data_IF_197347664495
#
_entry.id   IF_197347664495
#
_cell.length_a   1.000
_cell.length_b   1.000
_cell.length_c   1.000
_cell.angle_alpha   90.00
_cell.angle_beta   90.00
_cell.angle_gamma   90.00
#
_symmetry.space_group_name_H-M   'P 1'
#
loop_
_entity.id
_entity.type
_entity.pdbx_description
1 polymer ?
#
# COMPACT_ATOMS: atom_id res chain seq x y z
N UNK A 1 -2.58 30.60 -25.75
CA UNK A 1 -1.47 30.05 -26.14
C UNK A 1 -2.23 29.17 -27.72
N UNK A 2 -2.78 29.91 -28.85
CA UNK A 2 -3.05 29.14 -29.48
C UNK A 2 -2.27 29.59 -31.09
N UNK A 3 -1.48 29.19 -31.17
CA UNK A 3 -0.95 28.77 -32.20
C UNK A 3 -1.16 27.96 -33.47
N UNK A 4 -1.91 26.59 -32.93
CA UNK A 4 -1.79 25.48 -33.06
C UNK A 4 -3.38 24.68 -32.84
N UNK A 5 -3.57 24.39 -33.92
CA UNK A 5 -5.00 23.11 -33.31
C UNK A 5 -4.58 21.74 -33.18
N UNK A 6 -5.41 20.68 -33.04
CA UNK A 6 -5.00 19.29 -33.20
C UNK A 6 -5.18 18.85 -34.20
N UNK A 7 -4.91 18.16 -35.06
CA UNK A 7 -5.77 17.59 -36.57
C UNK A 7 -6.75 16.31 -36.37
N UNK A 8 -5.79 15.84 -35.27
CA UNK A 8 -7.07 14.52 -34.74
C UNK A 8 -6.81 14.37 -33.30
N UNK A 9 -7.78 14.63 -32.61
CA UNK A 9 -7.85 14.25 -31.05
C UNK A 9 -7.08 13.33 -30.33
N UNK A 10 -7.65 11.59 -30.86
CA UNK A 10 -6.69 10.76 -30.68
C UNK A 10 -5.61 10.93 -31.24
N UNK A 11 -4.97 11.38 -31.98
CA UNK A 11 -3.49 11.61 -32.23
C UNK A 11 -2.26 12.82 -31.80
N UNK A 12 -2.37 12.72 -30.59
CA UNK A 12 -1.35 14.20 -30.56
C UNK A 12 -0.03 14.04 -31.19
N UNK A 13 0.35 13.71 -32.14
CA UNK A 13 1.45 13.90 -32.87
C UNK A 13 1.16 14.56 -34.19
N UNK A 14 0.08 14.93 -34.44
CA UNK A 14 -0.77 15.38 -35.71
C UNK A 14 -1.12 16.67 -35.40
N UNK A 15 -0.25 17.97 -35.46
CA UNK A 15 -0.64 18.99 -35.31
C UNK A 15 -0.58 20.53 -36.22
N UNK A 16 -1.87 20.95 -36.39
CA UNK A 16 -1.83 21.85 -37.34
C UNK A 16 -1.64 23.38 -37.25
N UNK A 17 -0.65 24.22 -37.65
CA UNK A 17 -0.17 25.16 -37.85
C UNK A 17 -1.20 26.32 -38.34
N UNK A 18 -1.78 27.44 -36.97
CA UNK A 18 -2.60 28.13 -37.25
C UNK A 18 -2.52 29.39 -38.36
N UNK A 19 -1.01 29.83 -38.26
CA UNK A 19 -0.81 30.53 -38.93
C UNK A 19 -0.19 30.76 -40.43
N UNK A 20 -0.03 29.46 -41.11
CA UNK A 20 -0.21 28.99 -42.33
C UNK A 20 -0.97 27.35 -43.16
N UNK A 21 -1.89 27.42 -42.01
CA UNK A 21 -2.46 25.95 -41.96
C UNK A 21 -2.08 24.90 -42.29
N UNK A 22 -0.44 24.78 -42.19
CA UNK A 22 0.30 23.84 -42.78
C UNK A 22 0.25 22.70 -41.44
N UNK A 23 -0.11 21.26 -41.64
CA UNK A 23 -0.03 19.82 -40.77
C UNK A 23 1.39 19.51 -40.89
N UNK A 24 1.83 19.08 -39.88
CA UNK A 24 3.12 18.35 -39.28
C UNK A 24 2.62 17.57 -38.40
N UNK A 25 3.58 16.29 -38.03
CA UNK A 25 4.02 15.12 -37.66
C UNK A 25 5.17 15.24 -36.85
N UNK A 26 4.81 14.92 -35.73
CA UNK A 26 6.28 15.10 -34.56
C UNK A 26 5.50 16.11 -33.41
N UNK A 27 4.42 16.50 -33.22
CA UNK A 27 3.79 16.91 -32.11
C UNK A 27 4.33 18.24 -31.21
N UNK A 28 3.86 19.14 -30.59
CA UNK A 28 3.55 20.47 -30.28
C UNK A 28 5.15 21.38 -30.42
N UNK A 29 5.93 20.18 -29.75
CA UNK A 29 7.67 20.86 -29.84
C UNK A 29 8.33 20.80 -31.68
N UNK A 30 7.85 20.21 -32.43
CA UNK A 30 8.62 20.04 -33.59
C UNK A 30 7.63 21.46 -34.14
N UNK A 31 6.51 21.84 -34.39
CA UNK A 31 5.40 22.53 -34.35
C UNK A 31 6.32 24.22 -34.11
N UNK A 32 6.92 24.12 -32.71
CA UNK A 32 6.99 25.36 -32.30
C UNK A 32 8.78 25.52 -32.67
N UNK A 33 9.46 24.19 -33.16
CA UNK A 33 10.86 24.92 -34.15
C UNK A 33 10.21 25.34 -35.39
N UNK A 34 9.23 25.12 -35.88
CA UNK A 34 8.81 25.23 -37.23
C UNK A 34 8.58 26.64 -37.31
N UNK A 35 7.54 27.18 -36.08
CA UNK A 35 7.15 28.37 -35.97
C UNK A 35 8.18 29.57 -35.57
N UNK A 36 9.10 29.18 -34.65
CA UNK A 36 10.08 29.88 -34.24
C UNK A 36 11.30 29.89 -34.89
N UNK A 37 11.42 28.72 -36.11
CA UNK A 37 12.50 29.10 -37.21
C UNK A 37 13.74 28.71 -36.86
N UNK A 38 13.47 27.68 -35.84
CA UNK A 38 14.79 27.27 -35.09
C UNK A 38 14.64 25.28 -35.26
N UNK A 39 15.65 24.63 -35.64
CA UNK A 39 16.47 23.71 -35.76
C UNK A 39 16.82 23.02 -36.75
N UNK A 40 17.53 22.17 -37.08
CA UNK A 40 18.35 21.35 -38.07
C UNK A 40 17.78 20.75 -39.44
N UNK A 41 16.31 20.42 -39.32
CA UNK A 41 15.56 19.28 -39.87
C UNK A 41 14.31 19.81 -39.87
N UNK A 42 13.78 21.00 -39.71
CA UNK A 42 12.56 21.72 -39.59
C UNK A 42 12.32 23.18 -40.89
N UNK A 43 11.14 22.62 -41.95
CA UNK A 43 10.67 23.45 -42.53
C UNK A 43 10.15 25.39 -41.73
N UNK A 44 10.51 26.63 -42.23
CA UNK A 44 10.14 27.66 -41.79
C UNK A 44 8.95 27.83 -41.96
N UNK A 45 8.13 28.28 -41.19
CA UNK A 45 6.84 29.22 -41.12
C UNK A 45 6.82 30.30 -41.63
N UNK A 46 6.08 30.68 -42.85
CA UNK A 46 5.99 31.71 -43.56
C UNK A 46 4.78 32.39 -43.61
N UNK A 47 4.06 31.90 -42.19
CA UNK A 47 3.08 32.94 -41.57
C UNK A 47 1.89 33.16 -42.71
N UNK A 48 1.35 32.54 -43.75
CA UNK A 48 0.61 33.22 -44.98
C UNK A 48 -0.41 33.30 -44.80
N UNK A 49 -0.91 33.37 -43.19
CA UNK A 49 -2.73 33.71 -43.00
C UNK A 49 -2.77 34.45 -42.05
N UNK A 50 -1.60 35.16 -41.56
CA UNK A 50 -1.20 36.22 -40.44
C UNK A 50 -0.69 37.77 -40.59
N UNK A 51 -0.45 38.28 -39.98
CA UNK A 51 0.24 40.02 -40.16
C UNK A 51 1.50 39.63 -39.74
N UNK A 52 2.60 40.26 -40.39
CA UNK A 52 4.03 40.30 -39.98
C UNK A 52 4.47 40.42 -38.34
N UNK A 53 3.68 41.50 -37.37
CA UNK A 53 3.73 41.46 -36.62
C UNK A 53 3.08 39.99 -35.18
N UNK A 54 1.95 39.74 -35.76
CA UNK A 54 1.46 38.26 -34.78
C UNK A 54 2.42 37.17 -35.46
N UNK A 55 2.52 37.21 -36.85
CA UNK A 55 3.73 36.30 -36.91
C UNK A 55 5.52 36.42 -35.56
N UNK A 56 5.84 37.41 -36.12
CA UNK A 56 7.00 37.81 -35.16
C UNK A 56 6.71 37.44 -34.04
N UNK A 57 5.46 38.11 -33.25
CA UNK A 57 5.45 37.61 -31.91
C UNK A 57 4.87 36.06 -31.71
N UNK A 58 4.42 35.57 -32.62
CA UNK A 58 4.51 33.77 -32.41
C UNK A 58 6.01 33.48 -32.21
N UNK A 59 6.66 34.05 -33.50
CA UNK A 59 8.17 33.43 -33.18
C UNK A 59 9.05 33.67 -31.80
N UNK A 60 8.56 34.73 -31.46
CA UNK A 60 9.68 34.98 -30.10
C UNK A 60 9.16 34.23 -28.77
N UNK A 61 7.47 34.62 -28.60
CA UNK A 61 6.99 33.11 -27.65
C UNK A 61 7.25 31.91 -28.04
N UNK A 62 7.61 30.88 -29.59
CA UNK A 62 7.84 29.58 -29.56
C UNK A 62 9.31 29.54 -29.64
N UNK A 63 10.46 30.41 -29.49
CA UNK A 63 11.64 30.65 -29.07
C UNK A 63 12.07 30.48 -27.50
N UNK A 64 11.29 31.67 -27.14
CA UNK A 64 11.49 31.39 -25.18
C UNK A 64 11.02 30.12 -24.93
N UNK A 65 9.75 29.49 -25.43
CA UNK A 65 9.01 28.30 -24.84
C UNK A 65 9.76 27.14 -25.47
N UNK A 66 10.67 27.13 -26.11
CA UNK A 66 12.34 26.45 -26.72
C UNK A 66 13.35 26.31 -25.73
N UNK A 67 13.74 27.44 -25.77
CA UNK A 67 14.52 27.99 -24.73
C UNK A 67 14.45 27.36 -23.33
N UNK A 68 13.28 27.88 -22.58
CA UNK A 68 12.63 27.62 -21.61
C UNK A 68 12.62 26.11 -21.58
N UNK A 69 12.81 25.41 -22.30
CA UNK A 69 12.20 23.79 -22.16
C UNK A 69 13.78 23.03 -21.90
N UNK A 70 14.47 23.88 -22.89
CA UNK A 70 15.80 23.48 -22.98
C UNK A 70 16.86 24.04 -21.57
N UNK A 71 16.63 24.98 -21.10
CA UNK A 71 17.16 25.41 -19.69
C UNK A 71 16.49 24.54 -18.55
N UNK A 72 15.50 24.36 -18.43
CA UNK A 72 14.82 23.13 -17.38
C UNK A 72 15.41 21.72 -17.64
N UNK A 73 15.58 21.11 -18.72
CA UNK A 73 16.33 20.01 -19.08
C UNK A 73 17.76 20.47 -18.48
N UNK A 74 18.58 21.30 -18.91
CA UNK A 74 19.83 21.51 -18.71
C UNK A 74 19.85 21.80 -17.02
N UNK A 75 19.06 22.65 -16.54
CA UNK A 75 18.72 22.61 -14.59
C UNK A 75 18.41 20.94 -14.31
N UNK A 76 17.98 20.27 -14.76
CA UNK A 76 17.54 18.80 -14.29
C UNK A 76 18.60 17.65 -14.28
N UNK A 77 19.69 18.12 -15.44
CA UNK A 77 20.89 17.62 -15.40
C UNK A 77 22.01 18.04 -14.53
N UNK A 78 21.84 18.82 -14.46
CA UNK A 78 22.85 19.99 -13.27
C UNK A 78 22.99 19.36 -11.83
N UNK A 79 21.31 19.10 -11.45
CA UNK A 79 20.97 18.81 -9.94
C UNK A 79 21.16 17.19 -9.97
N UNK A 80 21.16 16.70 -11.09
CA UNK A 80 21.11 15.07 -11.03
C UNK A 80 22.72 14.81 -10.34
N UNK A 81 23.37 15.45 -11.49
CA UNK A 81 25.19 15.35 -11.15
C UNK A 81 25.20 16.17 -9.69
N UNK A 82 24.60 16.87 -9.32
CA UNK A 82 24.79 17.54 -7.94
C UNK A 82 24.46 16.62 -6.58
N UNK A 83 23.50 15.72 -7.02
CA UNK A 83 22.53 14.55 -5.91
C UNK A 83 23.43 13.59 -5.91
N UNK A 84 24.35 13.32 -7.09
CA UNK A 84 25.54 11.65 -7.46
C UNK A 84 26.21 12.46 -6.78
N UNK A 85 26.68 13.50 -6.77
CA UNK A 85 28.41 14.15 -6.05
C UNK A 85 28.13 14.18 -4.35
N UNK A 86 26.89 14.65 -3.69
CA UNK A 86 26.39 14.40 -2.56
C UNK A 86 26.50 12.95 -1.99
N UNK A 87 26.71 12.15 -2.44
CA UNK A 87 26.62 10.50 -2.32
C UNK A 87 27.83 10.42 -1.57
N UNK A 88 28.19 10.51 -0.30
CA UNK A 88 29.75 9.74 0.48
C UNK A 88 30.01 8.07 0.79
N UNK A 89 30.20 7.10 0.05
CA UNK A 89 30.52 6.38 0.53
C UNK A 89 31.92 5.71 0.25
N UNK A 90 32.64 5.39 1.39
CA UNK A 90 34.11 5.13 1.08
C UNK A 90 34.54 4.10 0.23
N UNK A 91 35.37 3.79 -0.29
CA UNK A 91 35.53 2.15 -1.76
C UNK A 91 36.93 2.00 -0.37
N UNK A 92 36.99 0.49 -0.38
CA UNK A 92 38.12 -0.47 -0.12
C UNK A 92 38.91 -0.97 -1.50
N UNK A 93 40.24 -0.58 -1.58
CA UNK A 93 41.02 -0.98 -2.46
C UNK A 93 40.62 -1.43 -3.57
N UNK A 94 41.23 -1.51 -5.51
CA UNK A 94 40.37 -1.36 -6.41
C UNK A 94 41.36 -2.86 -7.17
N UNK A 95 41.51 -3.02 -8.12
CA UNK A 95 41.76 -3.22 -9.59
C UNK A 95 41.24 -3.20 -11.01
N UNK A 96 41.37 -2.66 -11.60
CA UNK A 96 41.57 -2.32 -13.08
C UNK A 96 39.49 -2.26 -13.98
N UNK A 97 39.67 -1.64 -14.96
CA UNK A 97 38.69 -1.99 -15.64
C UNK A 97 37.14 -2.07 -15.78
N UNK A 98 36.36 -1.35 -15.56
CA UNK A 98 34.66 -1.13 -16.77
C UNK A 98 35.45 0.28 -17.43
N UNK A 99 35.61 0.12 -18.54
CA UNK A 99 35.49 1.59 -19.31
C UNK A 99 33.85 1.60 -19.28
N UNK A 100 33.15 2.49 -19.01
CA UNK A 100 32.20 3.15 -20.02
C UNK A 100 31.90 4.30 -19.74
N UNK A 101 32.45 5.31 -21.04
CA UNK A 101 32.00 6.95 -21.04
C UNK A 101 31.21 7.70 -20.51
N UNK A 102 31.72 8.47 -19.61
CA UNK A 102 31.21 9.47 -18.79
C UNK A 102 31.59 10.48 -17.85
N UNK A 103 32.56 11.29 -18.38
CA UNK A 103 33.72 11.55 -17.44
C UNK A 103 33.21 11.79 -15.64
N UNK A 104 33.82 11.64 -14.80
CA UNK A 104 34.31 12.72 -13.67
C UNK A 104 35.32 11.59 -12.97
N UNK A 105 36.36 11.85 -12.44
CA UNK A 105 37.54 11.38 -12.09
C UNK A 105 37.70 10.25 -11.09
N UNK A 106 38.01 9.37 -10.89
CA UNK A 106 37.64 7.96 -9.74
C UNK A 106 37.96 9.47 -8.36
N UNK A 107 37.54 9.19 -7.27
CA UNK A 107 37.81 10.02 -6.14
C UNK A 107 38.95 9.40 -5.56
N UNK A 108 39.49 10.34 -4.94
CA UNK A 108 40.55 10.16 -4.13
C UNK A 108 40.48 9.25 -3.13
N UNK A 109 40.90 8.06 -3.25
CA UNK A 109 41.38 7.25 -1.70
C UNK A 109 41.45 8.02 -0.73
N UNK A 110 41.10 7.98 0.32
CA UNK A 110 40.91 8.80 1.39
C UNK A 110 42.15 8.03 2.76
N UNK A 111 42.56 9.09 3.47
CA UNK A 111 43.85 8.86 3.91
C UNK A 111 44.08 6.95 4.36
N UNK A 112 42.84 6.69 4.98
CA UNK A 112 42.53 5.91 5.43
C UNK A 112 42.77 4.21 4.19
N UNK A 113 42.42 4.51 3.04
CA UNK A 113 42.36 3.22 1.91
C UNK A 113 43.74 2.98 1.73
N UNK A 114 44.94 3.93 2.04
CA UNK A 114 46.59 3.19 2.02
C UNK A 114 46.40 2.02 2.73
N UNK A 115 45.93 1.65 3.82
CA UNK A 115 46.15 0.86 4.45
C UNK A 115 45.15 -0.42 4.80
N UNK A 116 44.23 -0.32 4.24
CA UNK A 116 43.46 -1.66 3.11
C UNK A 116 44.10 -2.08 2.22
N UNK A 117 44.78 -3.26 2.31
CA UNK A 117 44.82 -4.47 0.75
C UNK A 117 44.23 -5.95 0.97
N UNK A 118 44.01 -6.28 -0.09
CA UNK A 118 43.82 -7.81 -0.09
C UNK A 118 44.94 -8.76 0.93
N UNK A 119 44.26 -9.36 1.60
CA UNK A 119 45.02 -10.11 2.45
C UNK A 119 45.84 -11.05 1.46
N UNK A 120 47.29 -10.71 1.45
CA UNK A 120 48.29 -11.17 1.55
C UNK A 120 48.88 -12.54 1.27
N UNK A 121 48.51 -13.78 0.68
CA UNK A 121 48.49 -15.41 1.63
C UNK A 121 49.62 -15.53 1.64
N UNK A 122 50.79 -14.16 1.61
CA UNK A 122 52.43 -14.82 2.20
C UNK A 122 52.18 -13.79 3.60
N UNK A 123 51.23 -13.46 3.70
CA UNK A 123 50.84 -12.56 5.33
C UNK A 123 51.40 -13.56 6.96
N UNK A 124 51.59 -12.77 7.83
CA UNK A 124 51.89 -13.84 8.69
C UNK A 124 50.34 -13.59 9.58
N UNK A 125 50.48 -14.62 9.86
CA UNK A 125 48.67 -14.90 11.08
C UNK A 125 48.13 -13.57 11.99
N UNK A 126 49.58 -12.84 12.44
CA UNK A 126 49.12 -12.12 13.02
C UNK A 126 48.73 -10.58 12.37
N UNK A 127 49.32 -10.07 11.03
CA UNK A 127 48.95 -9.35 10.09
C UNK A 127 47.67 -9.87 9.45
N UNK A 128 47.13 -10.98 8.96
CA UNK A 128 45.76 -10.97 8.64
C UNK A 128 45.20 -11.07 9.54
N UNK A 129 45.20 -11.72 10.54
CA UNK A 129 44.28 -10.77 11.59
C UNK A 129 44.04 -9.45 11.74
N UNK A 130 45.06 -8.98 11.82
CA UNK A 130 44.80 -7.15 12.15
C UNK A 130 44.18 -6.66 10.53
N UNK A 131 44.44 -7.35 9.41
CA UNK A 131 43.51 -6.47 7.95
C UNK A 131 42.30 -7.36 8.53
N UNK A 132 42.09 -8.07 8.81
CA UNK A 132 40.27 -8.71 8.67
C UNK A 132 39.46 -8.00 9.72
N UNK A 133 40.25 -7.57 10.88
CA UNK A 133 39.80 -6.23 11.89
C UNK A 133 39.23 -4.83 11.11
N UNK A 134 40.49 -4.43 10.58
CA UNK A 134 40.21 -3.70 9.75
C UNK A 134 39.37 -3.16 8.89
N UNK A 135 39.22 -4.32 7.73
CA UNK A 135 38.26 -4.45 6.42
C UNK A 135 36.39 -4.47 7.03
N UNK A 136 36.99 -5.52 8.25
CA UNK A 136 35.46 -5.68 8.66
C UNK A 136 34.25 -4.32 9.45
N UNK A 137 35.39 -3.42 10.22
CA UNK A 137 35.13 -2.04 10.11
C UNK A 137 35.11 -1.04 9.80
N UNK A 138 35.69 -1.25 8.46
CA UNK A 138 35.30 -0.17 7.51
C UNK A 138 34.27 -0.96 6.62
N UNK A 139 34.04 -2.01 6.51
CA UNK A 139 32.43 -2.77 5.93
C UNK A 139 31.20 -2.32 6.69
N UNK A 140 31.26 -2.34 7.93
CA UNK A 140 30.22 -1.40 8.60
C UNK A 140 30.23 -0.28 9.10
N UNK A 141 30.91 0.17 8.55
CA UNK A 141 30.88 2.17 8.60
C UNK A 141 30.64 2.18 7.18
N UNK A 142 30.90 1.60 5.53
CA UNK A 142 30.43 2.04 4.68
C UNK A 142 28.94 1.38 4.79
N UNK A 143 28.52 0.21 5.26
CA UNK A 143 27.08 -0.14 5.07
C UNK A 143 26.19 0.60 5.75
N UNK A 144 26.99 1.49 7.00
CA UNK A 144 25.97 2.47 7.77
C UNK A 144 25.96 3.86 7.10
N UNK A 145 26.88 4.01 6.25
CA UNK A 145 26.26 5.11 5.60
C UNK A 145 25.10 4.96 4.50
N UNK A 146 25.45 3.57 4.09
CA UNK A 146 24.22 3.60 2.74
C UNK A 146 23.54 3.51 3.79
N UNK A 147 22.94 2.59 4.74
CA UNK A 147 21.84 2.87 5.45
C UNK A 147 21.69 3.97 6.33
N UNK A 148 22.22 5.44 6.09
CA UNK A 148 21.79 6.73 6.20
C UNK A 148 20.86 7.37 4.94
N UNK A 149 21.53 6.63 3.58
CA UNK A 149 20.86 7.72 2.41
C UNK A 149 19.40 6.39 2.65
N UNK A 150 19.07 5.30 2.51
CA UNK A 150 17.83 4.74 3.27
C UNK A 150 16.87 4.89 3.89
N UNK A 151 17.61 5.56 5.32
CA UNK A 151 16.50 5.78 6.18
C UNK A 151 15.81 6.73 5.86
N UNK A 152 16.99 8.25 5.48
CA UNK A 152 16.61 9.26 4.89
C UNK A 152 15.42 9.38 3.57
N UNK A 153 15.44 8.60 2.91
CA UNK A 153 14.67 8.33 2.01
C UNK A 153 13.18 7.58 2.69
N UNK A 154 13.20 6.89 3.55
CA UNK A 154 12.28 5.91 4.22
C UNK A 154 11.25 6.81 5.06
N UNK A 155 12.04 7.58 5.90
CA UNK A 155 11.62 8.80 7.13
C UNK A 155 11.12 9.72 6.07
N UNK A 156 11.47 10.14 4.73
CA UNK A 156 11.00 11.78 4.36
C UNK A 156 9.75 11.36 3.94
N UNK A 157 9.30 9.76 3.00
CA UNK A 157 8.42 9.63 2.38
C UNK A 157 7.31 8.70 3.49
N UNK A 158 7.84 9.01 4.82
CA UNK A 158 6.86 8.35 5.67
C UNK A 158 6.60 6.78 5.16
N UNK A 159 7.72 5.58 4.67
CA UNK A 159 7.89 4.80 4.00
C UNK A 159 7.49 3.76 5.41
N UNK A 160 6.50 2.41 5.67
CA UNK A 160 6.56 1.35 6.80
C UNK A 160 7.24 0.61 6.82
N UNK A 161 8.07 0.50 8.43
CA UNK A 161 9.28 -0.44 7.86
C UNK A 161 8.82 -1.64 7.88
N UNK A 162 7.70 -1.82 7.83
CA UNK A 162 7.16 -3.35 7.01
C UNK A 162 7.56 -3.52 5.63
N UNK A 163 7.68 -2.37 4.89
CA UNK A 163 8.24 -2.10 3.77
C UNK A 163 9.36 -2.76 3.56
N UNK A 164 11.11 -2.62 4.64
CA UNK A 164 11.98 -3.03 4.34
C UNK A 164 12.26 -4.81 4.80
N UNK A 165 11.13 -5.21 5.61
CA UNK A 165 10.63 -5.80 5.86
C UNK A 165 10.24 -7.42 4.58
N UNK A 166 10.97 -7.64 3.76
CA UNK A 166 10.46 -8.19 2.83
C UNK A 166 11.58 -8.71 1.74
N UNK A 167 11.20 -9.90 1.11
CA UNK A 167 12.52 -10.36 -0.07
C UNK A 167 12.86 -9.65 -1.01
N UNK A 168 11.56 -8.69 -1.49
CA UNK A 168 11.84 -8.10 -2.68
C UNK A 168 12.39 -6.94 -2.04
N UNK A 169 12.84 -6.11 -0.77
CA UNK A 169 13.46 -5.25 -0.43
C UNK A 169 15.07 -5.63 -0.67
N UNK A 170 14.89 -6.55 -0.34
CA UNK A 170 16.30 -7.65 -0.20
C UNK A 170 16.91 -7.50 -1.63
N UNK A 171 16.18 -7.65 -2.90
CA UNK A 171 16.44 -8.58 -3.81
C UNK A 171 16.84 -7.11 -4.56
N UNK A 172 16.02 -5.78 -4.38
CA UNK A 172 16.41 -4.61 -4.83
C UNK A 172 17.27 -3.88 -4.57
N UNK A 173 18.19 -4.13 -3.22
CA UNK A 173 19.72 -3.69 -2.71
C UNK A 173 20.34 -4.67 -3.79
N UNK A 174 20.23 -5.58 -3.76
CA UNK A 174 21.28 -6.71 -4.23
C UNK A 174 21.32 -6.04 -5.77
N UNK A 175 20.25 -6.02 -6.46
CA UNK A 175 20.22 -5.59 -7.81
C UNK A 175 20.71 -4.05 -8.14
N UNK A 176 20.47 -3.08 -7.24
CA UNK A 176 21.24 -2.27 -6.96
C UNK A 176 22.92 -2.22 -7.36
N UNK A 177 23.20 -2.60 -5.82
CA UNK A 177 24.73 -3.25 -5.95
C UNK A 177 25.40 -3.66 -7.00
N UNK A 178 25.00 -4.84 -7.58
CA UNK A 178 25.26 -5.57 -8.71
C UNK A 178 25.16 -4.90 -9.59
N UNK A 179 24.53 -3.85 -10.42
CA UNK A 179 24.55 -3.07 -11.12
C UNK A 179 25.38 -1.80 -11.14
N UNK A 180 25.82 -1.20 -10.15
CA UNK A 180 26.76 -0.29 -9.68
C UNK A 180 26.55 0.89 -9.13
N UNK A 181 27.30 2.07 -9.45
CA UNK A 181 27.44 3.29 -9.96
C UNK A 181 26.74 3.81 -11.34
N UNK A 182 25.74 4.18 -11.45
CA UNK A 182 25.41 5.11 -12.74
C UNK A 182 23.74 4.57 -12.85
N UNK A 183 23.21 3.69 -12.29
CA UNK A 183 21.85 3.46 -12.55
C UNK A 183 21.00 4.59 -12.38
N UNK A 184 20.27 4.59 -13.47
CA UNK A 184 18.71 5.84 -13.64
C UNK A 184 17.93 5.20 -12.50
N UNK A 185 17.39 5.55 -11.61
CA UNK A 185 16.11 4.73 -10.96
C UNK A 185 14.68 5.16 -11.51
N UNK A 186 13.80 4.34 -11.68
CA UNK A 186 13.00 4.56 -12.66
C UNK A 186 11.68 5.69 -12.56
N UNK A 187 11.71 6.35 -13.63
CA UNK A 187 10.37 7.57 -13.24
C UNK A 187 8.89 6.60 -12.54
N UNK A 188 7.86 7.60 -12.14
CA UNK A 188 6.48 7.90 -12.00
C UNK A 188 6.07 6.67 -13.27
N UNK A 189 6.24 7.00 -14.11
CA UNK A 189 5.48 6.66 -15.60
C UNK A 189 6.43 5.25 -15.76
N UNK A 190 7.41 4.84 -16.22
CA UNK A 190 7.90 3.76 -16.03
C UNK A 190 7.06 2.89 -15.15
N UNK A 191 7.24 3.29 -13.38
CA UNK A 191 6.66 2.60 -12.84
C UNK A 191 4.61 2.24 -12.57
N UNK A 192 4.18 3.47 -13.51
CA UNK A 192 2.52 2.94 -13.66
C UNK A 192 2.49 2.60 -14.83
N UNK A 193 3.34 2.43 -15.87
CA UNK A 193 3.30 1.73 -17.19
C UNK A 193 3.85 0.21 -17.44
N UNK A 194 4.95 0.35 -18.23
CA UNK A 194 5.83 -0.54 -19.01
C UNK A 194 5.64 -1.71 -17.46
N UNK A 195 6.53 -1.23 -16.98
CA UNK A 195 7.18 -2.26 -15.25
C UNK A 195 5.91 -2.82 -14.87
N UNK A 196 4.48 -1.90 -14.92
CA UNK A 196 3.44 -2.55 -14.08
C UNK A 196 3.04 -3.42 -15.11
N UNK A 197 3.00 -3.01 -15.80
CA UNK A 197 2.44 -4.35 -17.45
C UNK A 197 3.28 -5.91 -16.80
N UNK A 198 4.49 -5.48 -17.17
CA UNK A 198 5.57 -6.95 -16.90
C UNK A 198 4.95 -7.19 -15.68
N UNK A 199 4.89 -6.49 -14.13
CA UNK A 199 4.76 -7.20 -13.16
C UNK A 199 3.23 -8.18 -13.18
N UNK A 200 2.41 -7.34 -13.72
CA UNK A 200 1.34 -8.41 -13.85
C UNK A 200 1.01 -9.27 -14.90
N UNK A 201 1.57 -8.96 -15.79
CA UNK A 201 2.28 -10.61 -17.24
C UNK A 201 3.16 -11.43 -15.94
N UNK A 202 4.43 -11.12 -15.50
CA UNK A 202 4.91 -12.36 -14.77
C UNK A 202 3.62 -12.76 -12.97
N UNK A 203 2.96 -12.12 -13.03
CA UNK A 203 2.41 -12.60 -11.70
C UNK A 203 0.97 -13.79 -11.98
N UNK A 204 0.94 -13.18 -13.33
CA UNK A 204 -0.27 -14.30 -13.88
C UNK A 204 0.04 -15.01 -14.23
N UNK A 205 1.68 -15.38 -14.79
CA UNK A 205 2.59 -16.66 -15.41
C UNK A 205 2.29 -17.52 -13.81
N UNK A 206 2.64 -16.99 -12.74
CA UNK A 206 3.18 -17.62 -11.42
C UNK A 206 1.25 -18.25 -11.00
N UNK A 207 0.17 -17.75 -11.31
CA UNK A 207 -1.06 -18.35 -11.57
C UNK A 207 -1.50 -19.38 -11.66
N UNK A 208 -0.72 -19.24 -12.95
CA UNK A 208 -0.74 -21.08 -14.50
C UNK A 208 -1.35 -22.25 -13.73
N UNK A 209 -0.82 -22.53 -13.04
CA UNK A 209 -0.62 -23.94 -11.90
C UNK A 209 -2.25 -23.64 -11.33
N UNK A 210 -2.65 -22.57 -10.35
CA UNK A 210 -3.83 -22.64 -10.24
C UNK A 210 -4.78 -22.45 -11.39
N UNK A 211 -4.67 -21.35 -12.27
CA UNK A 211 -5.89 -21.64 -12.92
C UNK A 211 -5.91 -23.12 -14.05
N UNK A 212 -4.91 -23.60 -14.08
CA UNK A 212 -4.81 -25.22 -14.65
C UNK A 212 -6.43 -26.12 -13.92
N UNK A 213 -5.73 -26.08 -12.00
CA UNK A 213 -6.48 -26.44 -11.61
C UNK A 213 -8.10 -26.46 -11.42
N UNK A 214 -8.07 -24.78 -11.29
CA UNK A 214 -9.60 -24.46 -11.78
C UNK A 214 -10.70 -25.05 -13.00
N UNK A 215 -9.79 -25.42 -13.84
CA UNK A 215 -10.23 -26.38 -15.32
C UNK A 215 -10.11 -27.38 -14.98
N UNK A 216 -9.40 -28.08 -13.57
CA UNK A 216 -9.69 -29.30 -13.97
C UNK A 216 -10.96 -29.98 -12.67
N UNK A 217 -11.00 -29.46 -11.80
CA UNK A 217 -11.42 -29.35 -10.46
C UNK A 217 -12.70 -28.66 -9.72
N UNK A 218 -12.87 -27.18 -10.70
CA UNK A 218 -13.51 -26.62 -10.73
C UNK A 218 -13.37 -25.10 -9.38
N UNK A 219 -13.63 -24.46 -9.28
CA UNK A 219 -13.42 -23.47 -8.64
C UNK A 219 -14.90 -22.35 -7.79
N UNK A 220 -14.32 -22.15 -6.73
CA UNK A 220 -15.37 -21.27 -5.52
C UNK A 220 -15.18 -19.89 -6.09
N UNK A 221 -16.28 -18.56 -6.42
CA UNK A 221 -16.57 -17.60 -6.27
C UNK A 221 -16.50 -16.89 -5.39
N UNK A 222 -15.68 -15.90 -4.72
CA UNK A 222 -15.75 -15.60 -3.42
C UNK A 222 -16.08 -13.92 -3.73
N UNK A 223 -17.28 -13.01 -3.02
CA UNK A 223 -17.29 -11.66 -3.52
C UNK A 223 -17.04 -11.18 -2.06
N UNK A 224 -16.42 -9.74 -1.84
CA UNK A 224 -15.86 -9.59 -0.26
C UNK A 224 -16.57 -8.10 -0.70
N UNK A 225 -17.29 -7.26 -0.20
CA UNK A 225 -17.54 -5.98 -0.26
C UNK A 225 -17.56 -5.38 0.95
N UNK A 226 -16.45 -4.24 1.46
CA UNK A 226 -16.30 -3.65 2.46
C UNK A 226 -16.56 -1.66 2.05
N UNK A 227 -17.27 -1.12 3.05
CA UNK A 227 -17.48 0.28 2.82
C UNK A 227 -16.59 1.09 3.85
N UNK A 228 -16.27 2.03 3.48
CA UNK A 228 -15.60 3.01 4.97
C UNK A 228 -16.44 4.11 5.22
N UNK A 229 -15.67 5.11 6.14
CA UNK A 229 -16.16 5.60 6.50
C UNK A 229 -16.81 7.02 5.95
N UNK A 230 -15.86 6.54 4.84
CA UNK A 230 -16.34 8.10 3.94
C UNK A 230 -17.37 7.69 2.70
N UNK A 231 -18.04 6.06 2.92
CA UNK A 231 -18.85 5.72 2.33
C UNK A 231 -18.14 5.31 0.80
N UNK A 232 -16.87 5.28 0.89
CA UNK A 232 -16.62 4.47 -0.15
C UNK A 232 -16.39 3.04 -0.19
N UNK A 233 -17.07 2.61 -1.57
CA UNK A 233 -17.36 1.41 -1.33
C UNK A 233 -16.66 0.41 -2.79
N UNK A 234 -16.23 -1.01 -2.06
CA UNK A 234 -15.12 -1.58 -3.34
C UNK A 234 -15.66 -2.82 -2.70
N UNK A 235 -15.81 -3.48 -3.78
CA UNK A 235 -16.58 -5.00 -4.30
C UNK A 235 -15.49 -5.66 -4.74
N UNK A 236 -14.75 -6.90 -3.76
CA UNK A 236 -13.83 -7.53 -4.84
C UNK A 236 -14.07 -9.10 -4.90
N UNK A 237 -13.55 -9.67 -6.28
CA UNK A 237 -13.99 -10.40 -6.82
C UNK A 237 -12.81 -11.25 -6.56
N UNK A 238 -12.80 -12.67 -5.83
CA UNK A 238 -11.66 -13.59 -5.63
C UNK A 238 -12.17 -14.97 -6.47
N UNK A 239 -11.44 -16.07 -7.09
CA UNK A 239 -11.61 -17.34 -6.91
C UNK A 239 -10.65 -18.02 -5.80
N UNK A 240 -11.61 -19.30 -5.62
CA UNK A 240 -10.03 -20.42 -4.66
C UNK A 240 -10.84 -21.45 -4.95
N UNK A 241 -9.54 -22.16 -5.37
CA UNK A 241 -8.90 -23.68 -5.60
C UNK A 241 -8.72 -24.64 -5.01
N UNK A 242 -8.19 -25.58 -5.27
CA UNK A 242 -7.02 -26.56 -4.32
C UNK A 242 -5.65 -26.44 -3.83
N UNK A 243 -5.20 -25.09 -4.77
CA UNK A 243 -4.42 -24.61 -4.96
C UNK A 243 -4.13 -23.29 -4.31
N UNK A 244 -5.58 -22.88 -3.93
CA UNK A 244 -5.00 -21.30 -3.09
C UNK A 244 -6.05 -20.63 -3.84
N UNK A 245 -6.11 -18.92 -3.45
CA UNK A 245 -7.40 -18.10 -3.55
C UNK A 245 -6.04 -17.06 -4.45
N UNK A 246 -6.97 -16.83 -5.48
CA UNK A 246 -6.31 -16.04 -6.65
C UNK A 246 -7.36 -14.64 -6.78
N UNK A 247 -6.68 -13.17 -6.76
CA UNK A 247 -7.63 -11.87 -7.54
C UNK A 247 -8.06 -12.39 -8.70
N UNK A 248 -9.20 -11.72 -9.14
CA UNK A 248 -9.67 -11.68 -10.38
C UNK A 248 -10.18 -10.17 -10.63
N UNK A 249 -10.85 -9.04 -9.44
CA UNK A 249 -10.97 -7.79 -9.53
C UNK A 249 -11.43 -7.27 -8.33
N UNK A 250 -11.74 -6.27 -8.77
CA UNK A 250 -11.94 -5.24 -7.74
C UNK A 250 -12.88 -4.27 -8.60
N UNK A 251 -14.16 -3.71 -8.05
CA UNK A 251 -14.79 -2.45 -8.56
C UNK A 251 -15.38 -1.35 -7.74
N UNK A 252 -14.98 -0.07 -7.84
CA UNK A 252 -15.46 0.54 -6.99
C UNK A 252 -17.26 0.62 -7.24
N UNK A 253 -17.96 0.69 -6.32
CA UNK A 253 -19.06 0.75 -6.32
C UNK A 253 -19.73 2.15 -5.52
N UNK A 254 -18.71 3.06 -4.69
CA UNK A 254 -19.51 4.03 -3.90
C UNK A 254 -20.72 4.99 -4.14
N UNK A 255 -20.88 4.99 -5.64
CA UNK A 255 -22.47 5.91 -6.55
C UNK A 255 -23.50 4.68 -6.98
N UNK A 256 -23.03 2.96 -6.43
CA UNK A 256 -24.07 2.15 -6.95
C UNK A 256 -24.60 1.48 -5.69
N UNK A 257 -26.01 1.67 -5.78
CA UNK A 257 -26.81 0.40 -4.59
C UNK A 257 -26.29 -0.34 -4.94
N UNK A 258 -25.69 -1.23 -3.80
CA UNK A 258 -25.56 -2.78 -3.39
C UNK A 258 -26.77 -3.55 -3.70
N UNK A 259 -27.70 -3.42 -4.97
CA UNK A 259 -29.02 -3.91 -4.59
C UNK A 259 -28.42 -5.54 -5.27
N UNK A 260 -29.93 -6.41 -5.07
CA UNK A 260 -29.08 -8.26 -5.21
C UNK A 260 -28.60 -8.18 -6.95
N UNK A 261 -29.56 -7.54 -7.38
CA UNK A 261 -29.32 -7.62 -8.76
C UNK A 261 -27.78 -7.00 -9.24
N UNK A 262 -27.51 -6.19 -8.61
CA UNK A 262 -26.32 -5.59 -8.98
C UNK A 262 -25.05 -6.58 -8.50
N UNK A 263 -25.08 -7.09 -7.48
CA UNK A 263 -24.10 -8.56 -6.72
C UNK A 263 -24.61 -9.12 -7.61
N UNK A 264 -26.13 -9.67 -8.07
CA UNK A 264 -25.96 -11.15 -9.14
C UNK A 264 -24.88 -10.54 -10.64
N UNK A 265 -25.37 -9.66 -11.50
CA UNK A 265 -24.62 -9.26 -12.54
C UNK A 265 -23.49 -9.62 -12.18
N UNK A 266 -22.83 -8.68 -11.32
CA UNK A 266 -21.22 -8.87 -11.20
C UNK A 266 -20.14 -10.20 -10.81
N UNK A 267 -21.36 -11.12 -10.11
CA UNK A 267 -21.28 -12.56 -10.09
C UNK A 267 -20.87 -13.51 -11.24
N UNK A 268 -22.26 -12.75 -12.02
CA UNK A 268 -23.06 -14.03 -13.18
C UNK A 268 -22.17 -13.63 -14.57
N UNK A 269 -21.19 -12.49 -14.13
CA UNK A 269 -20.40 -12.15 -15.24
C UNK A 269 -19.02 -12.72 -14.57
N UNK A 270 -18.74 -12.30 -13.62
CA UNK A 270 -17.37 -13.78 -13.33
C UNK A 270 -17.71 -15.36 -13.60
N UNK A 271 -18.71 -15.61 -13.38
CA UNK A 271 -18.70 -16.87 -13.89
C UNK A 271 -18.98 -16.78 -15.24
N UNK A 272 -19.35 -15.58 -16.25
CA UNK A 272 -18.88 -16.21 -17.82
C UNK A 272 -17.47 -15.64 -18.06
N UNK A 273 -16.61 -14.75 -17.55
CA UNK A 273 -15.37 -15.19 -17.49
C UNK A 273 -14.88 -16.31 -17.09
N UNK A 274 -14.77 -16.93 -16.43
CA UNK A 274 -13.70 -18.31 -15.58
C UNK A 274 -14.77 -19.40 -16.93
N UNK A 275 -15.74 -19.29 -16.98
CA UNK A 275 -16.37 -20.59 -17.74
C UNK A 275 -17.57 -21.45 -16.44
N UNK A 276 -18.71 -21.09 -17.19
CA UNK A 276 -19.82 -21.90 -16.00
C UNK A 276 -19.55 -23.22 -15.44
N UNK A 277 -18.93 -23.78 -16.47
CA UNK A 277 -18.71 -25.44 -16.02
C UNK A 277 -17.65 -25.74 -15.10
N UNK A 278 -16.50 -24.56 -15.00
CA UNK A 278 -15.51 -24.42 -14.27
C UNK A 278 -15.56 -23.64 -12.73
N UNK A 279 -17.10 -23.53 -12.76
CA UNK A 279 -17.36 -23.00 -11.69
C UNK A 279 -18.75 -23.63 -10.79
N UNK A 280 -18.11 -24.30 -9.42
CA UNK A 280 -18.77 -25.05 -8.23
C UNK A 280 -19.64 -24.38 -7.43
N UNK A 281 -18.95 -23.13 -6.87
CA UNK A 281 -19.90 -22.40 -6.11
C UNK A 281 -19.53 -21.15 -5.77
N UNK A 282 -20.71 -20.19 -5.90
CA UNK A 282 -20.67 -18.76 -4.49
C UNK A 282 -20.53 -18.65 -3.16
N UNK A 283 -19.37 -17.71 -2.70
CA UNK A 283 -19.35 -17.36 -0.87
C UNK A 283 -19.94 -16.05 -0.97
N UNK A 284 -20.34 -15.64 -0.42
CA UNK A 284 -20.79 -14.52 0.14
C UNK A 284 -21.15 -14.27 1.28
N UNK A 285 -20.98 -13.66 2.32
CA UNK A 285 -21.82 -13.07 3.38
C UNK A 285 -23.33 -13.31 3.73
N UNK A 286 -23.74 -13.47 4.70
CA UNK A 286 -25.11 -13.36 4.78
C UNK A 286 -26.39 -12.26 4.67
N UNK A 287 -25.43 -11.11 4.04
CA UNK A 287 -26.56 -9.50 3.47
C UNK A 287 -27.58 -10.19 2.87
N UNK A 288 -28.89 -9.21 3.17
CA UNK A 288 -29.91 -9.32 2.36
C UNK A 288 -29.58 -9.34 1.31
N UNK A 289 -29.22 -8.66 0.57
CA UNK A 289 -28.97 -8.23 -0.84
C UNK A 289 -28.44 -9.76 -1.41
N UNK A 290 -27.27 -10.41 -1.05
CA UNK A 290 -26.29 -11.29 -1.04
C UNK A 290 -27.78 -12.58 -1.20
N UNK A 291 -28.69 -12.55 -0.52
CA UNK A 291 -29.63 -13.94 -0.64
C UNK A 291 -30.63 -13.31 -1.21
N UNK A 292 -30.78 -12.32 -2.26
CA UNK A 292 -31.80 -11.75 -2.97
C UNK A 292 -31.22 -12.35 -4.42
N UNK A 293 -29.85 -11.84 -4.35
CA UNK A 293 -28.58 -12.28 -5.65
C UNK A 293 -28.33 -14.19 -5.55
N UNK A 294 -28.52 -14.43 -5.07
CA UNK A 294 -28.84 -16.33 -4.42
C UNK A 294 -29.91 -16.35 -4.97
N UNK A 295 -30.97 -16.12 -4.87
CA UNK A 295 -32.16 -16.45 -5.66
C UNK A 295 -32.46 -16.26 -7.26
N UNK A 296 -31.67 -15.29 -8.05
CA UNK A 296 -31.41 -14.91 -9.12
C UNK A 296 -30.69 -15.82 -9.70
N UNK A 297 -29.30 -16.06 -9.18
CA UNK A 297 -28.24 -16.72 -9.60
C UNK A 297 -29.25 -18.42 -9.47
N UNK A 298 -30.10 -19.06 -8.68
CA UNK A 298 -30.58 -20.56 -8.83
C UNK A 298 -31.44 -20.37 -10.25
N UNK A 299 -32.20 -19.45 -10.55
CA UNK A 299 -33.08 -19.40 -11.41
C UNK A 299 -32.07 -19.37 -12.93
N UNK A 300 -31.10 -18.92 -12.88
CA UNK A 300 -30.07 -18.48 -14.34
C UNK A 300 -28.91 -19.54 -14.32
N UNK A 301 -28.94 -20.02 -12.99
CA UNK A 301 -28.30 -21.04 -12.94
C UNK A 301 -27.68 -22.36 -11.83
N UNK A 302 -28.77 -23.54 -12.40
CA UNK A 302 -29.30 -24.11 -10.90
C UNK A 302 -28.67 -24.82 -10.60
N UNK A 303 -27.39 -25.41 -11.46
CA UNK A 303 -26.47 -26.00 -10.78
C UNK A 303 -24.97 -25.81 -10.15
N UNK A 304 -25.13 -24.46 -9.99
CA UNK A 304 -24.07 -23.73 -9.13
C UNK A 304 -24.72 -23.27 -7.88
N UNK A 305 -23.80 -23.90 -7.00
CA UNK A 305 -24.42 -23.43 -5.34
C UNK A 305 -24.15 -21.59 -5.00
N UNK A 306 -24.93 -21.57 -3.94
CA UNK A 306 -24.27 -20.21 -3.45
C UNK A 306 -24.38 -20.78 -2.01
N UNK A 307 -23.37 -20.30 -1.69
CA UNK A 307 -23.31 -20.78 0.18
C UNK A 307 -22.91 -19.20 1.14
N UNK A 308 -23.59 -19.56 2.37
CA UNK A 308 -22.81 -18.68 3.01
C UNK A 308 -21.28 -18.60 3.43
N UNK A 309 -20.46 -17.12 4.17
CA UNK A 309 -19.70 -17.25 4.27
C UNK A 309 -19.71 -18.04 5.61
N UNK A 310 -18.74 -19.00 5.89
CA UNK A 310 -19.02 -19.92 7.31
C UNK A 310 -18.30 -18.97 8.72
N UNK A 311 -17.05 -17.84 7.89
CA UNK A 311 -17.03 -16.78 8.87
C UNK A 311 -17.58 -15.85 9.32
N UNK A 312 -18.18 -15.57 8.50
CA UNK A 312 -19.76 -14.74 9.08
C UNK A 312 -20.87 -15.30 9.73
N UNK A 313 -20.89 -16.47 9.71
CA UNK A 313 -21.76 -17.10 10.05
C UNK A 313 -21.54 -17.38 11.52
N UNK A 314 -20.48 -17.73 11.72
CA UNK A 314 -19.62 -17.98 12.90
C UNK A 314 -20.28 -16.78 14.23
N UNK A 315 -19.37 -15.52 13.25
CA UNK A 315 -19.56 -14.19 13.39
C UNK A 315 -21.03 -13.92 14.20
N UNK A 316 -22.07 -14.04 13.30
CA UNK A 316 -23.78 -14.07 13.73
C UNK A 316 -23.85 -15.32 14.75
N UNK A 317 -23.52 -16.22 15.03
CA UNK A 317 -23.74 -17.06 16.24
C UNK A 317 -23.24 -16.18 17.25
N UNK A 318 -21.91 -16.10 17.05
CA UNK A 318 -21.24 -15.00 18.82
C UNK A 318 -22.22 -14.05 19.00
N UNK A 319 -22.92 -13.22 17.79
CA UNK A 319 -24.00 -12.29 17.95
C UNK A 319 -25.20 -12.25 18.84
N UNK A 320 -25.70 -13.75 18.47
CA UNK A 320 -27.01 -14.52 19.02
C UNK A 320 -26.48 -14.86 20.81
N UNK A 321 -25.19 -15.59 20.93
CA UNK A 321 -24.68 -15.73 22.20
C UNK A 321 -24.77 -14.26 22.73
N UNK A 322 -23.73 -13.35 22.27
CA UNK A 322 -23.73 -12.30 22.94
C UNK A 322 -24.91 -11.17 23.25
N UNK A 323 -26.39 -11.82 22.74
CA UNK A 323 -27.40 -11.31 22.89
C UNK A 323 -28.13 -11.60 24.03
N UNK A 324 -28.03 -13.13 24.47
CA UNK A 324 -28.43 -13.75 25.64
C UNK A 324 -28.18 -12.78 26.47
N UNK A 325 -29.03 -12.81 27.77
CA UNK A 325 -29.59 -12.22 28.91
C UNK A 325 -28.29 -12.46 29.62
N UNK A 326 -27.66 -13.47 30.26
CA UNK A 326 -26.67 -13.93 30.79
C UNK A 326 -25.51 -13.33 30.32
N UNK A 327 -25.34 -12.86 29.15
CA UNK A 327 -23.70 -12.19 28.57
C UNK A 327 -24.13 -10.91 27.98
N UNK A 328 -25.54 -10.33 28.14
CA UNK A 328 -25.64 -9.19 27.03
C UNK A 328 -24.85 -7.94 27.86
N UNK A 329 -25.34 -8.31 29.51
CA UNK A 329 -25.00 -7.25 30.38
C UNK A 329 -23.70 -7.04 30.29
N UNK A 330 -22.89 -8.06 30.69
CA UNK A 330 -21.80 -7.62 30.85
C UNK A 330 -21.18 -7.45 29.49
N UNK A 331 -21.13 -7.73 28.44
CA UNK A 331 -20.73 -7.16 27.34
C UNK A 331 -21.12 -6.14 26.83
N UNK A 332 -22.45 -5.51 27.22
CA UNK A 332 -22.37 -4.19 27.16
C UNK A 332 -21.67 -2.71 28.46
N UNK A 333 -21.82 -3.61 29.80
CA UNK A 333 -20.91 -2.71 30.49
C UNK A 333 -19.55 -2.76 30.05
N UNK A 334 -19.04 -4.24 29.09
CA UNK A 334 -17.45 -3.78 29.09
C UNK A 334 -17.18 -3.03 28.06
N UNK A 335 -17.89 -3.25 26.95
CA UNK A 335 -18.15 -2.08 26.05
C UNK A 335 -18.32 -0.34 26.13
N UNK A 336 -19.07 -0.23 27.36
CA UNK A 336 -19.22 1.20 28.09
C UNK A 336 -17.61 1.47 28.91
N UNK A 337 -17.35 0.42 29.04
CA UNK A 337 -16.00 0.35 29.86
C UNK A 337 -14.76 1.11 28.80
N UNK A 338 -14.87 0.11 28.15
CA UNK A 338 -13.87 0.43 26.68
C UNK A 338 -14.29 1.86 26.42
N UNK A 339 -15.17 2.07 25.47
CA UNK A 339 -15.93 3.86 25.10
C UNK A 339 -14.78 4.63 26.07
N UNK A 340 -15.42 4.44 27.47
CA UNK A 340 -15.57 5.95 28.13
C UNK A 340 -13.91 6.11 27.60
N UNK A 341 -13.14 4.97 28.39
CA UNK A 341 -11.70 5.00 28.71
C UNK A 341 -10.95 5.70 27.57
N UNK A 342 -11.43 4.88 26.21
CA UNK A 342 -10.86 5.53 24.82
C UNK A 342 -11.11 6.78 24.62
N UNK A 343 -12.37 7.14 25.15
CA UNK A 343 -13.04 8.23 24.40
C UNK A 343 -12.40 10.11 25.03
N UNK A 344 -11.69 9.44 25.97
CA UNK A 344 -11.05 10.70 26.49
C UNK A 344 -9.29 10.66 26.82
N UNK A 345 -8.52 11.51 26.13
CA UNK A 345 -7.27 11.34 25.76
C UNK A 345 -6.96 11.02 27.51
N UNK A 346 -7.20 11.75 28.69
CA UNK A 346 -6.63 11.80 30.07
C UNK A 346 -7.19 10.77 30.66
N UNK A 347 -8.49 9.92 30.23
CA UNK A 347 -8.75 8.59 30.53
C UNK A 347 -7.55 7.22 30.28
N UNK A 348 -7.78 7.64 28.86
CA UNK A 348 -6.33 7.03 28.04
C UNK A 348 -5.36 6.44 28.56
N UNK A 349 -4.66 8.22 28.81
CA UNK A 349 -2.88 7.64 28.65
C UNK A 349 -3.11 7.31 30.34
N UNK A 350 -4.45 7.79 31.45
CA UNK A 350 -4.55 7.01 32.37
C UNK A 350 -4.31 5.41 32.84
N UNK A 351 -5.18 4.93 31.54
CA UNK A 351 -5.03 3.30 31.58
C UNK A 351 -3.80 2.78 31.14
N UNK A 352 -3.39 3.34 30.12
CA UNK A 352 -1.83 3.07 29.73
C UNK A 352 -0.61 3.28 31.15
N UNK A 353 -0.67 4.32 32.05
CA UNK A 353 -0.03 4.08 32.56
C UNK A 353 -0.51 2.78 33.80
N UNK A 354 -1.03 2.67 33.87
CA UNK A 354 -1.09 1.58 34.64
C UNK A 354 -0.90 -0.02 34.23
N UNK A 355 -1.43 0.17 32.77
CA UNK A 355 -1.17 -1.13 31.97
C UNK A 355 0.32 -1.29 31.69
N UNK A 356 0.97 -0.59 31.48
CA UNK A 356 2.94 -0.62 30.94
C UNK A 356 2.56 -0.43 29.28
N UNK A 357 1.37 0.44 29.18
CA UNK A 357 1.25 0.77 27.64
C UNK A 357 0.63 -0.40 26.91
N UNK A 358 0.22 -1.56 27.60
CA UNK A 358 -0.60 -2.88 27.01
C UNK A 358 -2.05 -2.14 26.66
N UNK A 359 -2.78 -2.39 25.48
CA UNK A 359 -3.70 -1.92 25.36
C UNK A 359 -5.13 -3.19 25.50
N UNK A 360 -6.16 -2.36 25.13
CA UNK A 360 -7.32 -3.51 25.71
C UNK A 360 -7.72 -3.52 24.33
N UNK A 361 -7.95 -4.93 23.95
CA UNK A 361 -8.62 -5.05 22.43
C UNK A 361 -9.88 -4.76 22.22
N UNK A 362 -10.36 -3.49 21.39
CA UNK A 362 -11.31 -2.83 21.05
C UNK A 362 -12.52 -3.43 20.83
N UNK A 363 -13.68 -3.54 20.97
CA UNK A 363 -14.62 -3.99 20.35
C UNK A 363 -15.19 -3.26 18.45
N UNK A 364 -14.63 -4.35 17.89
CA UNK A 364 -15.19 -3.81 16.53
C UNK A 364 -16.43 -4.27 16.13
N UNK A 365 -17.24 -3.31 15.19
CA UNK A 365 -18.15 -2.81 15.19
C UNK A 365 -19.34 -3.75 14.37
N UNK A 366 -18.38 -4.57 13.35
CA UNK A 366 -18.93 -5.67 12.81
C UNK A 366 -18.43 -7.07 12.69
N UNK A 367 -17.52 -6.96 13.50
CA UNK A 367 -16.73 -8.51 14.19
C UNK A 367 -17.25 -8.89 15.65
N UNK A 368 -18.19 -9.26 15.86
CA UNK A 368 -18.98 -9.94 17.07
C UNK A 368 -17.85 -10.62 18.10
N UNK A 369 -17.15 -11.40 17.23
CA UNK A 369 -15.66 -12.15 18.16
C UNK A 369 -14.61 -10.81 19.55
N UNK A 370 -14.94 -9.80 18.92
CA UNK A 370 -13.83 -8.68 19.00
C UNK A 370 -14.50 -8.35 20.69
N UNK A 371 -16.23 -8.93 20.87
CA UNK A 371 -16.53 -8.55 22.05
C UNK A 371 -15.98 -9.25 23.11
N UNK A 372 -15.86 -10.70 23.10
CA UNK A 372 -15.20 -11.51 23.53
C UNK A 372 -13.77 -11.63 23.85
N UNK A 373 -12.58 -11.07 22.99
CA UNK A 373 -11.75 -10.17 22.83
C UNK A 373 -11.74 -9.13 23.63
N UNK A 374 -12.62 -8.21 23.60
CA UNK A 374 -12.43 -7.27 24.83
C UNK A 374 -12.59 -7.96 26.32
N UNK A 375 -13.65 -8.94 26.50
CA UNK A 375 -13.63 -9.28 27.61
C UNK A 375 -12.22 -10.19 28.32
N UNK A 376 -11.48 -10.46 27.16
CA UNK A 376 -10.60 -11.50 27.90
C UNK A 376 -9.25 -10.58 28.12
N UNK A 377 -9.30 -9.11 27.65
CA UNK A 377 -8.05 -8.32 27.33
C UNK A 377 -8.51 -7.82 28.63
N UNK A 378 -9.40 -7.14 29.43
CA UNK A 378 -9.83 -7.01 30.73
C UNK A 378 -9.57 -7.91 31.41
N UNK A 379 -10.00 -8.69 31.02
CA UNK A 379 -9.51 -9.98 32.36
C UNK A 379 -8.48 -10.16 32.61
N UNK A 380 -7.21 -10.37 31.74
CA UNK A 380 -6.00 -10.45 31.92
C UNK A 380 -5.29 -9.09 32.26
N UNK A 381 -6.12 -7.99 32.65
CA UNK A 381 -5.54 -7.19 32.62
C UNK A 381 -6.14 -6.16 34.32
N UNK A 382 -6.46 -7.39 34.64
CA UNK A 382 -7.79 -6.89 35.91
C UNK A 382 -7.19 -6.68 37.21
N UNK A 383 -6.47 -7.00 37.54
CA UNK A 383 -5.30 -6.36 38.62
C UNK A 383 -4.72 -4.61 38.41
N UNK A 384 -4.43 -4.15 37.26
CA UNK A 384 -4.02 -3.29 36.47
C UNK A 384 -5.35 -2.00 36.86
N UNK A 385 -6.15 -2.80 36.00
CA UNK A 385 -7.53 -1.45 35.84
C UNK A 385 -8.60 -1.59 37.01
N UNK A 386 -8.14 -2.52 37.68
CA UNK A 386 -8.48 -2.38 39.39
C UNK A 386 -8.03 -1.09 39.94
N UNK A 387 -6.62 -1.05 40.24
CA UNK A 387 -5.37 -0.59 40.86
C UNK A 387 -6.01 0.88 40.15
N UNK A 388 -6.04 1.31 38.53
CA UNK A 388 -6.45 2.20 38.35
C UNK A 388 -7.99 2.67 38.63
N UNK A 389 -8.80 2.09 39.28
CA UNK A 389 -10.39 3.08 39.19
C UNK A 389 -10.02 3.61 40.59
N UNK A 390 -9.26 2.64 41.23
CA UNK A 390 -9.20 3.03 42.71
C UNK A 390 -8.35 4.66 43.20
N UNK A 391 -7.25 4.70 42.34
CA UNK A 391 -5.88 5.63 42.24
C UNK A 391 -6.62 6.69 42.13
N UNK A 392 -5.89 8.28 42.95
CA UNK A 392 -5.93 9.22 43.20
C UNK A 392 -5.96 10.08 41.56
N UNK A 393 -4.95 9.57 40.93
CA UNK A 393 -4.87 9.36 39.58
C UNK A 393 -6.19 9.79 38.66
N UNK A 394 -7.00 8.83 38.62
CA UNK A 394 -8.38 8.27 38.14
C UNK A 394 -9.25 9.22 38.52
N UNK A 395 -9.50 9.45 39.95
CA UNK A 395 -10.64 10.03 40.58
C UNK A 395 -10.36 10.96 40.49
N UNK A 396 -9.07 11.83 40.44
CA UNK A 396 -8.90 13.62 39.68
C UNK A 396 -9.14 13.85 38.31
N UNK A 397 -9.82 12.86 37.40
CA UNK A 397 -9.77 13.01 36.06
C UNK A 397 -11.49 13.67 36.03
N UNK A 398 -11.57 15.21 35.66
CA UNK A 398 -12.69 15.69 35.45
C UNK A 398 -13.75 14.47 34.48
N UNK A 399 -13.64 14.23 33.47
CA UNK A 399 -14.60 13.25 32.47
C UNK A 399 -15.00 12.01 33.46
N UNK A 400 -14.32 11.57 34.83
CA UNK A 400 -14.66 10.57 35.74
C UNK A 400 -15.80 10.85 36.69
N UNK A 401 -15.77 12.08 37.25
CA UNK A 401 -16.66 12.78 37.58
C UNK A 401 -18.45 12.95 37.03
N UNK A 402 -18.15 13.45 35.38
CA UNK A 402 -19.30 13.28 35.02
C UNK A 402 -20.77 12.12 34.96
N UNK A 403 -21.71 11.69 34.57
CA UNK A 403 -22.59 11.09 34.85
C UNK A 403 -22.23 9.93 33.99
N UNK A 404 -21.85 9.52 32.74
CA UNK A 404 -21.46 8.73 31.81
C UNK A 404 -19.85 8.04 32.96
N UNK A 405 -18.80 8.47 33.48
CA UNK A 405 -18.04 8.36 34.39
C UNK A 405 -18.20 7.78 35.68
N UNK A 406 -18.84 8.60 36.19
CA UNK A 406 -19.63 7.58 37.70
C UNK A 406 -20.46 6.02 36.87
N UNK A 407 -20.89 6.08 36.44
CA UNK A 407 -21.79 5.06 35.54
C UNK A 407 -20.65 3.94 35.48
N UNK A 408 -19.74 4.07 34.77
CA UNK A 408 -18.48 3.03 34.36
C UNK A 408 -17.67 3.04 35.51
N UNK A 409 -17.18 3.70 36.30
CA UNK A 409 -16.80 3.00 37.78
C UNK A 409 -17.22 2.48 38.70
N UNK A 410 -18.40 2.62 39.12
CA UNK A 410 -19.51 2.04 39.63
C UNK A 410 -19.68 0.55 38.66
N UNK A 411 -20.18 0.83 37.94
CA UNK A 411 -19.95 -0.33 36.94
C UNK A 411 -18.89 -1.58 37.09
N UNK A 412 -17.49 -1.16 36.96
CA UNK A 412 -15.95 -1.52 36.89
C UNK A 412 -16.19 -2.26 38.64
N UNK A 413 -16.48 -1.42 39.29
CA UNK A 413 -16.32 -1.61 40.92
C UNK A 413 -17.23 -2.43 41.61
N UNK A 414 -18.52 -2.03 41.10
CA UNK A 414 -19.51 -3.13 42.09
C UNK A 414 -20.71 -4.33 41.34
N UNK A 415 -20.07 -4.22 39.60
CA UNK A 415 -20.36 -5.39 39.43
C UNK A 415 -19.52 -5.98 39.14
N UNK A 416 -19.69 -7.37 39.33
CA UNK A 416 -19.19 -8.65 39.08
C UNK A 416 -18.50 -8.59 37.42
N UNK A 417 -18.33 -7.50 36.89
CA UNK A 417 -17.80 -7.66 35.44
C UNK A 417 -16.34 -8.41 35.36
N UNK A 418 -15.45 -8.38 36.40
CA UNK A 418 -14.51 -9.81 36.62
C UNK A 418 -14.62 -10.94 37.12
N UNK A 419 -16.00 -11.55 37.03
CA UNK A 419 -16.20 -12.58 37.74
C UNK A 419 -16.98 -13.22 36.36
N UNK A 420 -17.88 -11.95 35.95
CA UNK A 420 -18.91 -12.60 34.57
C UNK A 420 -17.86 -13.03 33.73
N UNK A 421 -16.56 -12.48 33.43
CA UNK A 421 -15.75 -12.50 32.10
C UNK A 421 -14.90 -13.89 32.09
N UNK A 422 -14.68 -13.98 33.59
CA UNK A 422 -14.09 -15.77 33.18
C UNK A 422 -14.78 -16.57 33.00
N UNK A 423 -16.44 -16.75 33.51
CA UNK A 423 -17.21 -17.71 32.96
C UNK A 423 -17.75 -18.00 31.10
N UNK A 424 -17.60 -16.64 30.52
CA UNK A 424 -18.11 -16.41 29.45
C UNK A 424 -16.80 -16.59 27.94
N UNK A 425 -15.48 -16.66 28.63
CA UNK A 425 -14.45 -16.69 27.53
C UNK A 425 -14.39 -18.31 27.67
N UNK A 426 -14.18 -19.48 28.65
CA UNK A 426 -13.63 -20.21 28.57
C UNK A 426 -14.26 -21.18 27.58
N UNK A 427 -16.15 -20.97 27.70
CA UNK A 427 -16.89 -21.94 27.16
C UNK A 427 -17.01 -21.35 25.35
N UNK A 428 -16.23 -20.18 25.10
CA UNK A 428 -16.56 -19.90 23.80
C UNK A 428 -14.86 -19.84 22.65
N UNK A 429 -13.94 -19.80 23.72
CA UNK A 429 -12.83 -19.69 22.83
C UNK A 429 -12.46 -20.47 21.71
N UNK A 430 -12.95 -21.68 21.29
CA UNK A 430 -12.70 -22.39 20.25
C UNK A 430 -13.85 -21.54 19.55
N UNK A 431 -15.00 -21.15 19.45
CA UNK A 431 -15.44 -20.33 18.27
C UNK A 431 -14.87 -18.98 18.14
N UNK A 432 -14.51 -18.59 19.10
CA UNK A 432 -13.91 -17.08 18.52
C UNK A 432 -12.76 -17.50 17.96
N UNK A 433 -12.13 -18.68 17.92
CA UNK A 433 -10.61 -18.45 17.68
C UNK A 433 -11.11 -18.99 15.94
N UNK A 434 -12.17 -19.59 15.87
CA UNK A 434 -12.40 -20.04 14.17
C UNK A 434 -13.13 -18.99 13.36
N UNK A 435 -13.27 -17.76 14.76
CA UNK A 435 -14.06 -16.82 13.89
C UNK A 435 -13.51 -15.73 13.48
N UNK A 436 -12.10 -15.57 13.74
CA UNK A 436 -10.28 -15.16 13.50
C UNK A 436 -9.80 -15.27 12.21
N UNK A 437 -9.86 -16.87 12.51
CA UNK A 437 -9.21 -17.36 11.13
C UNK A 437 -9.99 -17.81 10.25
N UNK A 438 -10.95 -17.09 9.67
CA UNK A 438 -11.60 -16.99 8.28
C UNK A 438 -12.24 -16.19 7.87
#
# INVERSE_FOLDING_TARGET
>A
MGVWVLVDINNKDKVKCILCDKQMCGGVYRLKQYIAQEGKNVKKCQGMKTTKEKLLEAQEKCKKALDEAKRKREEKTVRELELREEVHVSRVGGSEEVTCVGSLEPHKLGPVDKWTKAIDPTATKSESLTQQRLNKELWKERLHEVHKYIARWVFNHAISFNACDNDEFKQMCEAIGQFGPGIEPPTMFDLRGGLLEEEYARTKSLLQECEAEKMKNGCSIMTDAWSDKKRRSIMNVCTNCADGTSFISSKEMSDVSHTSEVIFELVDKAIEDIGPDDVVQVVTDNASNNMGAKKLLHVKRPHIFWTSCAAHTINLMLQGIGNMPRFKKMIDQAKAFTIFVYGHTRTLECMRYFTEGKEIVRPGVTRFASNYLTLDSIQEKKDQLRKMVVHSRWDSLKDVKSKKGKKCHNNYIESNLLEGCKVDIGSFCAIVQSSLFG
#
